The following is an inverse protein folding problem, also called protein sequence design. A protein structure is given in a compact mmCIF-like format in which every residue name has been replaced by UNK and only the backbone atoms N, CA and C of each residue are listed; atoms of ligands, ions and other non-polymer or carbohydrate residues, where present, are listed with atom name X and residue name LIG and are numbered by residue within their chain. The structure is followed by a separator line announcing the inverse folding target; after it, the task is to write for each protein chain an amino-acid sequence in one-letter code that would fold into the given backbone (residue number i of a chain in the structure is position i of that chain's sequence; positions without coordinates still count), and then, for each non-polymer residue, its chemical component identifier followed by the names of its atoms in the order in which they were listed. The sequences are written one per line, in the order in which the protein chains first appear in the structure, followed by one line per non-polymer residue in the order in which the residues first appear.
data_IF_981765875392
#
_entry.id   IF_981765875392
#
_cell.length_a   1.000
_cell.length_b   1.000
_cell.length_c   1.000
_cell.angle_alpha   90.00
_cell.angle_beta   90.00
_cell.angle_gamma   90.00
#
_symmetry.space_group_name_H-M   'P 1'
#
loop_
_entity.id
_entity.type
_entity.pdbx_description
1 polymer ?
#
# COMPACT_ATOMS: atom_id res chain seq x y z
N UNK A 1 -12.79 -6.51 18.19
CA UNK A 1 -12.19 -5.27 17.67
C UNK A 1 -12.24 -4.89 16.45
N UNK A 2 -13.12 -4.25 15.40
CA UNK A 2 -13.03 -4.76 14.20
C UNK A 2 -11.81 -3.34 13.90
N UNK A 3 -10.68 -3.90 13.59
CA UNK A 3 -10.03 -3.19 13.04
C UNK A 3 -10.40 -2.48 11.28
N UNK A 4 -10.90 -1.40 11.65
CA UNK A 4 -11.44 -0.86 10.08
C UNK A 4 -10.28 -0.64 9.57
N UNK A 5 -10.41 -1.22 8.34
CA UNK A 5 -8.55 -1.37 7.34
C UNK A 5 -8.55 0.20 7.03
N UNK A 6 -7.44 0.51 6.85
CA UNK A 6 -6.60 1.70 7.23
C UNK A 6 -6.89 2.65 5.55
N UNK A 7 -7.36 3.29 5.31
CA UNK A 7 -7.51 4.08 3.67
C UNK A 7 -6.17 3.70 2.62
N UNK A 8 -6.60 3.13 1.71
CA UNK A 8 -5.66 2.41 0.17
C UNK A 8 -4.44 3.47 0.57
N UNK A 9 -4.67 4.68 -0.02
CA UNK A 9 -3.66 5.68 0.22
C UNK A 9 -2.30 5.57 1.22
N UNK A 10 -2.90 5.38 2.34
CA UNK A 10 -2.46 5.15 3.70
C UNK A 10 -1.41 3.72 3.72
N UNK A 11 -2.01 2.81 3.17
CA UNK A 11 -0.83 1.50 2.87
C UNK A 11 -0.18 1.73 1.57
N UNK A 12 -0.71 2.03 0.49
CA UNK A 12 0.58 2.75 -0.18
C UNK A 12 1.92 3.43 0.25
N UNK A 13 1.58 4.59 0.63
CA UNK A 13 2.50 5.49 1.54
C UNK A 13 3.65 4.64 2.42
N UNK A 14 2.31 3.88 2.89
CA UNK A 14 3.46 2.81 4.02
C UNK A 14 4.13 1.50 3.20
N UNK A 15 4.18 0.79 2.24
CA UNK A 15 4.64 0.08 1.66
C UNK A 15 5.80 1.19 0.71
N UNK A 16 5.54 2.61 0.58
CA UNK A 16 6.24 2.54 -0.36
C UNK A 16 7.93 3.36 0.66
N UNK A 17 7.27 3.38 1.97
CA UNK A 17 8.42 4.15 3.28
C UNK A 17 8.83 3.09 3.29
N UNK A 18 8.38 1.51 3.26
CA UNK A 18 9.79 0.33 3.55
C UNK A 18 10.47 -0.02 2.47
N UNK A 19 11.07 0.67 1.50
CA UNK A 19 11.54 0.92 0.52
C UNK A 19 13.45 1.40 1.07
N UNK A 20 14.43 0.83 0.21
CA UNK A 20 15.60 0.98 1.09
C UNK A 20 16.26 2.72 0.64
N UNK A 21 14.79 3.55 0.06
CA UNK A 21 15.33 5.10 -0.32
C UNK A 21 14.92 5.93 1.31
N UNK A 22 14.42 5.08 2.03
CA UNK A 22 13.99 5.99 3.04
C UNK A 22 15.17 5.31 4.41
N UNK A 23 15.09 6.81 5.22
CA UNK A 23 15.71 6.43 6.94
C UNK A 23 14.97 5.42 7.11
N UNK A 24 16.50 4.46 8.22
CA UNK A 24 15.77 3.17 8.59
C UNK A 24 14.77 3.36 9.90
N UNK A 25 14.97 4.43 10.15
CA UNK A 25 13.57 5.02 11.31
C UNK A 25 12.23 4.94 11.00
N UNK A 26 12.26 5.35 9.69
CA UNK A 26 11.23 5.14 8.85
C UNK A 26 10.23 4.11 8.64
N UNK A 27 11.78 3.35 7.71
CA UNK A 27 11.46 2.42 6.85
C UNK A 27 10.74 1.52 8.21
N UNK A 28 11.72 1.29 9.41
CA UNK A 28 11.30 0.50 11.05
C UNK A 28 9.52 0.88 11.13
N UNK A 29 9.24 1.88 11.19
CA UNK A 29 7.92 2.68 11.87
C UNK A 29 7.08 2.01 10.75
N UNK A 30 7.24 2.36 9.20
CA UNK A 30 6.32 2.12 8.37
C UNK A 30 6.31 0.30 8.48
N UNK A 31 7.26 -0.88 8.33
CA UNK A 31 7.01 -2.16 8.32
C UNK A 31 6.18 -2.21 9.62
N UNK A 32 6.72 -1.44 11.00
CA UNK A 32 5.62 -1.51 11.86
C UNK A 32 4.51 -1.78 12.23
N UNK A 33 3.76 -0.39 11.41
CA UNK A 33 2.54 -0.31 10.96
C UNK A 33 1.44 -1.45 9.89
N UNK A 34 2.25 -1.68 9.31
CA UNK A 34 2.23 -3.00 8.13
C UNK A 34 1.86 -4.28 8.98
N UNK A 35 3.03 -4.72 9.84
CA UNK A 35 2.50 -5.65 10.49
C UNK A 35 1.60 -5.89 11.59
N UNK A 36 1.33 -4.28 12.09
CA UNK A 36 0.38 -4.50 13.25
C UNK A 36 -1.41 -4.59 12.34
N UNK A 37 -1.39 -4.15 10.90
CA UNK A 37 -2.32 -4.21 10.35
C UNK A 37 -2.80 -5.11 9.26
N UNK A 38 -1.55 -5.95 8.92
CA UNK A 38 -1.91 -6.76 8.37
C UNK A 38 -0.99 -8.03 8.13
N UNK A 39 -0.22 -8.07 9.20
CA UNK A 39 0.57 -9.12 9.95
C UNK A 39 1.89 -9.54 9.16
N UNK A 40 1.71 -9.09 7.52
CA UNK A 40 2.91 -9.09 7.29
C UNK A 40 2.87 -8.11 5.50
N UNK A 41 4.33 -7.70 5.24
CA UNK A 41 3.81 -6.89 3.64
C UNK A 41 3.11 -7.31 2.67
N UNK A 42 3.43 -8.98 2.68
CA UNK A 42 2.48 -9.18 1.61
C UNK A 42 1.34 -9.21 1.36
N UNK A 43 0.95 -9.31 2.39
CA UNK A 43 -1.03 -9.17 2.74
C UNK A 43 -1.09 -7.50 2.42
N UNK A 44 -0.48 -6.79 3.17
CA UNK A 44 -0.88 -5.50 2.64
C UNK A 44 -0.57 -5.06 0.99
N UNK A 45 0.16 -5.96 0.37
CA UNK A 45 0.65 -5.85 -1.46
C UNK A 45 -0.46 -6.07 -1.58
N UNK A 46 -0.87 -7.22 -1.74
CA UNK A 46 -2.32 -8.07 -2.01
C UNK A 46 -3.63 -7.45 -1.71
N UNK A 47 -3.49 -6.06 -0.36
CA UNK A 47 -4.50 -5.32 -0.27
C UNK A 47 -4.47 -4.51 -1.24
N UNK A 48 -3.72 -4.09 -1.17
CA UNK A 48 -3.32 -2.74 -2.34
C UNK A 48 -4.13 -3.38 -3.73
N UNK A 49 -3.26 -4.23 -4.24
CA UNK A 49 -3.97 -4.90 -6.06
C UNK A 49 -5.20 -4.92 -6.06
N UNK A 50 -6.12 -5.74 -5.08
CA UNK A 50 -7.51 -5.94 -4.57
C UNK A 50 -8.36 -4.36 -4.95
N UNK A 51 -7.67 -3.54 -4.36
CA UNK A 51 -8.65 -2.20 -3.89
C UNK A 51 -8.50 -0.87 -5.19
N UNK A 52 -6.82 -1.60 -5.34
CA UNK A 52 -6.61 -0.58 -6.66
C UNK A 52 -6.98 0.13 -7.85
N UNK A 53 -8.16 0.83 -7.78
CA UNK A 53 -9.03 0.93 -9.05
C UNK A 53 -8.07 1.68 -9.85
N UNK A 54 -6.93 2.29 -9.49
CA UNK A 54 -5.98 3.10 -10.80
C UNK A 54 -5.41 1.61 -11.92
N UNK A 55 -5.30 0.40 -11.42
CA UNK A 55 -4.87 -0.59 -11.62
C UNK A 55 -6.04 -0.33 -13.02
N UNK A 56 -6.86 -0.42 -13.62
CA UNK A 56 -7.87 -0.09 -14.89
C UNK A 56 -7.35 0.00 -15.84
N UNK A 57 -6.67 -0.68 -16.99
CA UNK A 57 -5.59 0.05 -18.16
C UNK A 57 -6.67 1.42 -18.79
N UNK A 58 -5.94 2.08 -18.54
CA UNK A 58 -6.48 3.32 -19.33
C UNK A 58 -6.84 3.07 -20.90
N UNK A 59 -7.65 2.90 -20.90
CA UNK A 59 -8.53 2.75 -22.94
C UNK A 59 -8.04 3.95 -23.00
N UNK A 60 -7.17 4.62 -23.57
CA UNK A 60 -6.67 5.33 -24.74
C UNK A 60 -7.52 5.24 -25.70
N UNK A 61 -8.73 5.75 -25.44
CA UNK A 61 -9.47 5.61 -26.93
C UNK A 61 -9.22 6.59 -28.03
N UNK A 62 -7.97 6.28 -28.76
CA UNK A 62 -7.71 7.69 -29.66
C UNK A 62 -9.07 7.86 -30.68
N UNK A 63 -9.29 9.43 -29.88
CA UNK A 63 -10.28 10.16 -30.38
C UNK A 63 -9.36 9.97 -32.26
N UNK A 64 -9.82 9.92 -33.16
CA UNK A 64 -9.93 9.92 -34.32
C UNK A 64 -8.53 10.63 -34.96
#
# INVERSE_FOLDING_TARGET
MKTECPPITLVKTWLTLTTKNYPMGVRARATKNINKVFGNIYVAEAYVEQYDESAQPEVFDPVI
#
